data_IF_169165912861
#
_entry.id   IF_169165912861
#
_cell.length_a   1.000
_cell.length_b   1.000
_cell.length_c   1.000
_cell.angle_alpha   90.00
_cell.angle_beta   90.00
_cell.angle_gamma   90.00
#
_symmetry.space_group_name_H-M   'P 1'
#
loop_
_entity.id
_entity.type
_entity.pdbx_description
1 polymer ?
#
# COMPACT_ATOMS: atom_id res chain seq x y z
N UNK A 1 8.68 -16.90 9.66
CA UNK A 1 9.19 -16.41 8.63
C UNK A 1 10.03 -14.78 9.21
N UNK A 2 10.99 -15.03 8.73
CA UNK A 2 11.74 -13.66 9.53
C UNK A 2 11.37 -12.51 8.38
N UNK A 3 11.01 -11.43 9.21
CA UNK A 3 10.77 -10.24 8.13
C UNK A 3 12.01 -10.22 6.99
N UNK A 4 12.20 -9.95 5.77
CA UNK A 4 12.92 -9.58 4.75
C UNK A 4 12.91 -8.00 5.02
N UNK A 5 13.85 -8.14 5.89
CA UNK A 5 14.23 -6.20 6.53
C UNK A 5 14.60 -5.51 4.98
N UNK A 6 15.24 -6.40 3.76
CA UNK A 6 15.12 -5.52 2.76
C UNK A 6 13.95 -4.95 1.79
N UNK A 7 12.91 -6.12 1.91
CA UNK A 7 11.63 -5.57 2.00
C UNK A 7 10.68 -4.42 2.67
N UNK A 8 11.34 -4.65 3.58
CA UNK A 8 10.57 -3.24 4.14
C UNK A 8 11.20 -2.16 4.19
N UNK A 9 12.84 -1.87 3.67
CA UNK A 9 13.32 -1.00 3.20
C UNK A 9 12.94 -0.75 2.11
N UNK A 10 12.69 -0.99 1.12
CA UNK A 10 12.40 -1.04 -0.16
C UNK A 10 10.96 -0.50 -0.01
N UNK A 11 10.34 -1.16 0.84
CA UNK A 11 9.08 -0.24 0.52
C UNK A 11 9.09 0.86 1.26
N UNK A 12 9.81 1.37 2.21
CA UNK A 12 9.79 3.04 2.82
C UNK A 12 10.02 3.36 1.96
N UNK A 13 11.40 3.16 0.88
CA UNK A 13 11.95 4.05 -0.19
C UNK A 13 10.89 4.33 -0.31
N UNK A 14 10.25 3.62 -1.33
CA UNK A 14 8.89 3.91 -2.53
C UNK A 14 7.93 4.86 -1.74
N UNK A 15 7.67 4.20 -0.60
CA UNK A 15 6.69 5.35 -0.17
C UNK A 15 7.32 6.46 0.24
N UNK A 16 8.21 7.13 0.50
CA UNK A 16 8.56 8.70 0.54
C UNK A 16 9.14 9.04 -0.95
N UNK A 17 9.32 7.81 -1.69
CA UNK A 17 9.67 8.36 -3.23
C UNK A 17 7.78 9.30 -3.85
N UNK A 18 6.74 8.61 -3.26
CA UNK A 18 5.51 8.38 -3.75
C UNK A 18 4.91 9.80 -2.94
N UNK A 19 5.52 10.06 -1.38
CA UNK A 19 4.84 11.25 -0.96
C UNK A 19 5.46 12.51 -2.01
N UNK A 20 6.49 12.41 -2.28
CA UNK A 20 7.46 13.54 -2.93
C UNK A 20 6.77 13.86 -4.32
N UNK A 21 6.28 12.63 -5.15
CA UNK A 21 5.72 12.62 -6.52
C UNK A 21 4.21 13.39 -6.19
N UNK A 22 4.18 14.44 -7.52
CA UNK A 22 2.78 15.30 -8.01
C UNK A 22 2.35 14.15 -8.41
N UNK A 23 1.10 13.92 -8.18
CA UNK A 23 0.02 13.36 -8.23
C UNK A 23 -0.90 13.32 -8.75
N UNK A 24 -1.13 13.56 -10.07
CA UNK A 24 -2.03 14.30 -11.10
C UNK A 24 -3.31 13.43 -10.78
N UNK A 25 -4.27 13.68 -10.36
CA UNK A 25 -5.68 13.06 -10.26
C UNK A 25 -6.58 13.60 -10.47
N UNK A 26 -7.19 13.83 -12.14
CA UNK A 26 -8.22 15.10 -12.03
C UNK A 26 -9.42 14.55 -11.52
N UNK A 27 -9.51 13.07 -11.71
CA UNK A 27 -11.23 13.02 -11.21
C UNK A 27 -11.17 12.75 -9.64
N UNK A 28 -10.20 12.83 -8.89
CA UNK A 28 -10.20 13.21 -7.49
C UNK A 28 -10.33 12.34 -6.40
N UNK A 29 -10.24 10.95 -7.16
CA UNK A 29 -10.43 9.36 -6.67
C UNK A 29 -9.40 8.94 -5.53
N UNK A 30 -9.54 8.99 -4.35
CA UNK A 30 -8.44 9.31 -3.35
C UNK A 30 -8.16 7.70 -3.44
N UNK A 31 -8.35 6.71 -3.94
CA UNK A 31 -8.28 4.97 -4.28
C UNK A 31 -6.48 5.11 -5.45
N UNK A 32 -5.78 5.14 -5.45
CA UNK A 32 -4.60 5.67 -6.19
C UNK A 32 -3.99 3.96 -6.44
N UNK A 33 -4.31 3.39 -6.38
CA UNK A 33 -4.32 2.23 -7.18
C UNK A 33 -5.83 1.18 -7.85
N UNK A 34 -7.02 2.33 -7.80
CA UNK A 34 -7.78 2.08 -8.16
C UNK A 34 -7.97 2.12 -10.06
N UNK A 35 -8.50 1.59 -11.21
CA UNK A 35 -8.73 1.51 -12.12
C UNK A 35 -9.00 2.73 -12.60
N UNK A 36 -10.32 4.07 -12.26
CA UNK A 36 -10.26 5.21 -12.68
C UNK A 36 -8.69 6.38 -12.25
N UNK A 37 -8.33 5.93 -11.57
CA UNK A 37 -6.92 6.57 -10.75
C UNK A 37 -5.67 6.38 -12.17
N UNK A 38 -5.39 4.97 -12.36
CA UNK A 38 -4.51 4.35 -13.04
C UNK A 38 -4.75 4.63 -14.53
N UNK A 39 -6.52 4.85 -15.23
CA UNK A 39 -6.73 5.87 -16.94
C UNK A 39 -6.10 7.11 -16.85
N UNK A 40 -5.84 7.77 -15.51
CA UNK A 40 -5.46 9.27 -15.82
C UNK A 40 -3.49 9.60 -15.02
N UNK A 41 -3.68 9.08 -14.35
CA UNK A 41 -2.34 9.22 -14.05
C UNK A 41 -1.22 8.72 -14.50
N UNK A 42 0.13 9.50 -14.92
CA UNK A 42 1.38 8.94 -15.36
C UNK A 42 1.90 7.83 -15.45
N UNK A 43 2.43 7.39 -16.30
CA UNK A 43 3.51 5.69 -16.31
C UNK A 43 3.87 5.52 -15.02
N UNK A 44 4.94 7.16 -14.91
CA UNK A 44 5.93 6.91 -13.50
C UNK A 44 4.93 6.46 -12.06
N UNK A 45 4.48 7.52 -12.14
CA UNK A 45 3.21 7.36 -10.88
C UNK A 45 2.97 6.29 -10.82
N UNK A 46 2.36 5.22 -11.59
CA UNK A 46 1.70 4.20 -11.96
C UNK A 46 2.75 2.47 -11.42
N UNK A 47 3.88 3.14 -11.91
CA UNK A 47 4.95 2.01 -11.62
C UNK A 47 5.35 2.39 -10.64
N UNK A 48 5.92 3.10 -9.91
CA UNK A 48 5.43 3.04 -8.52
C UNK A 48 4.57 2.72 -7.44
N UNK A 49 3.25 3.60 -7.42
CA UNK A 49 2.34 2.53 -7.29
C UNK A 49 2.24 0.94 -6.99
N UNK A 50 2.58 0.54 -8.46
CA UNK A 50 2.31 -0.90 -8.57
C UNK A 50 3.39 -1.59 -7.98
N UNK A 51 4.87 -1.32 -7.61
CA UNK A 51 5.79 -1.73 -6.94
C UNK A 51 5.49 -1.54 -5.31
N UNK A 52 5.15 -0.75 -5.15
CA UNK A 52 4.13 -0.22 -3.44
C UNK A 52 3.37 -1.73 -3.09
N UNK A 53 2.28 -1.97 -3.93
CA UNK A 53 1.20 -2.91 -3.83
C UNK A 53 2.15 -4.16 -4.01
N UNK A 54 3.11 -4.30 -4.98
CA UNK A 54 3.35 -6.19 -4.83
C UNK A 54 4.10 -6.23 -3.38
N UNK A 55 5.25 -5.02 -2.88
CA UNK A 55 5.86 -5.09 -1.73
C UNK A 55 5.00 -5.04 -0.56
N UNK A 56 3.91 -4.12 -0.49
CA UNK A 56 3.07 -4.40 0.33
C UNK A 56 2.46 -5.54 0.75
N UNK A 57 2.08 -6.25 -0.15
CA UNK A 57 1.49 -6.98 -0.45
C UNK A 57 2.60 -8.69 0.18
N UNK A 58 3.47 -8.66 -0.57
CA UNK A 58 4.77 -9.67 -0.25
C UNK A 58 4.89 -9.42 1.69
N UNK A 59 4.64 -8.24 1.97
CA UNK A 59 5.51 -7.75 3.44
C UNK A 59 4.31 -7.74 4.80
N UNK A 60 3.24 -8.11 4.54
CA UNK A 60 2.47 -7.36 5.66
C UNK A 60 1.12 -8.33 5.25
N UNK A 61 1.18 -9.56 4.52
CA UNK A 61 0.81 -10.75 4.67
C UNK A 61 1.29 -12.15 5.01
N UNK A 62 0.81 -12.96 6.13
CA UNK A 62 1.41 -14.22 6.25
C UNK A 62 1.16 -15.28 5.58
N UNK A 63 1.64 -16.74 5.46
CA UNK A 63 1.13 -17.46 4.15
C UNK A 63 -0.36 -17.46 4.56
N UNK A 64 -1.27 -17.18 5.30
CA UNK A 64 -2.64 -17.86 5.32
C UNK A 64 -3.49 -16.46 5.26
N UNK A 65 -2.68 -15.41 4.58
CA UNK A 65 -3.46 -14.06 4.48
C UNK A 65 -4.00 -13.28 5.37
N UNK A 66 -3.36 -13.62 6.62
CA UNK A 66 -3.21 -12.51 7.97
C UNK A 66 -2.44 -11.45 8.15
N UNK A 67 -2.81 -10.40 8.60
CA UNK A 67 -1.90 -9.11 8.39
C UNK A 67 -0.54 -9.37 9.68
N UNK A 68 0.61 -9.41 9.33
CA UNK A 68 1.75 -9.29 9.78
C UNK A 68 1.93 -7.58 10.83
N UNK A 69 0.98 -7.76 11.46
CA UNK A 69 1.23 -6.10 12.53
C UNK A 69 2.49 -5.44 12.90
N UNK A 70 3.31 -6.13 13.00
CA UNK A 70 5.15 -5.92 13.30
C UNK A 70 5.43 -5.30 12.30
N UNK A 71 5.47 -5.99 10.92
CA UNK A 71 6.20 -5.43 9.50
C UNK A 71 5.19 -4.28 9.11
N UNK A 72 3.52 -4.07 9.30
CA UNK A 72 3.01 -2.96 9.36
C UNK A 72 3.38 -1.94 9.91
N UNK A 73 3.93 -2.07 11.19
CA UNK A 73 4.68 -0.81 11.63
C UNK A 73 5.79 -0.41 11.92
N UNK A 74 6.37 -1.15 11.41
CA UNK A 74 8.44 -1.37 10.73
C UNK A 74 7.87 -0.27 9.49
N UNK A 75 6.87 -0.41 8.73
CA UNK A 75 7.32 -0.13 7.33
C UNK A 75 6.66 1.32 7.63
N UNK A 76 6.24 2.27 8.55
CA UNK A 76 6.03 3.96 8.54
C UNK A 76 6.57 4.44 8.23
N UNK A 77 6.26 5.53 7.59
CA UNK A 77 7.13 6.44 7.76
C UNK A 77 6.60 7.95 7.64
N UNK A 78 7.19 8.91 8.03
CA UNK A 78 6.18 10.54 8.17
C UNK A 78 5.49 10.61 7.18
N UNK A 79 4.52 11.23 7.37
CA UNK A 79 3.35 11.05 6.10
C UNK A 79 2.22 10.26 5.81
N UNK A 80 2.79 8.55 6.02
CA UNK A 80 2.22 7.75 6.12
C UNK A 80 1.33 7.42 7.07
N UNK A 81 -0.23 6.55 7.03
CA UNK A 81 -0.63 5.82 7.87
C UNK A 81 -0.73 4.36 7.31
N UNK A 82 -0.42 3.04 7.99
CA UNK A 82 -0.75 2.02 7.39
C UNK A 82 -1.83 1.08 8.15
N UNK A 83 -3.16 1.10 7.75
CA UNK A 83 -3.81 0.79 8.97
C UNK A 83 -5.06 -0.67 7.97
N UNK A 84 -5.31 -2.23 9.14
CA UNK A 84 -6.18 -2.53 8.94
C UNK A 84 -7.95 -2.35 8.56
N UNK A 85 -8.45 -2.74 7.39
CA UNK A 85 -9.50 -2.07 7.29
C UNK A 85 -10.35 -3.25 8.33
N UNK A 86 -11.20 -2.61 9.39
CA UNK A 86 -11.86 -3.62 10.39
C UNK A 86 -13.42 -4.13 9.15
N UNK A 87 -13.72 -3.35 8.35
CA UNK A 87 -14.99 -3.74 7.35
C UNK A 87 -14.77 -4.76 5.87
N UNK A 88 -13.58 -5.60 5.97
CA UNK A 88 -13.58 -6.22 5.09
C UNK A 88 -13.97 -7.57 5.40
N UNK A 89 -14.28 -8.35 4.13
CA UNK A 89 -15.33 -9.42 4.62
C UNK A 89 -13.99 -11.12 5.61
N UNK A 90 -15.44 -11.66 5.58
CA UNK A 90 -14.86 -12.75 7.44
C UNK A 90 -13.62 -13.54 6.37
N UNK A 91 -13.24 -13.45 5.50
CA UNK A 91 -12.67 -14.15 4.66
C UNK A 91 -11.53 -13.13 3.97
N UNK A 92 -11.34 -12.06 4.35
CA UNK A 92 -10.44 -11.25 3.14
C UNK A 92 -9.44 -10.81 4.67
N UNK A 93 -8.14 -10.52 4.42
CA UNK A 93 -7.39 -9.38 5.00
C UNK A 93 -7.48 -8.34 3.88
N UNK A 94 -7.77 -7.06 4.42
CA UNK A 94 -7.58 -5.29 3.91
C UNK A 94 -6.88 -4.79 4.48
N UNK A 95 -5.76 -3.92 4.11
CA UNK A 95 -5.13 -3.26 4.42
C UNK A 95 -5.10 -2.08 3.77
N UNK A 96 -5.27 -0.64 4.30
CA UNK A 96 -4.88 0.57 3.81
C UNK A 96 -3.24 1.15 4.11
N UNK A 97 -2.58 2.32 2.90
CA UNK A 97 -1.85 2.60 2.76
C UNK A 97 -2.05 3.97 2.75
N UNK A 98 -2.37 4.88 4.08
CA UNK A 98 -3.01 6.21 3.41
C UNK A 98 -2.04 7.58 3.22
N UNK A 99 -1.51 8.00 2.69
CA UNK A 99 -0.66 9.47 2.50
C UNK A 99 -1.33 9.95 2.22
N UNK A 100 -0.40 11.38 3.27
CA UNK A 100 -1.30 12.25 4.00
C UNK A 100 -1.48 13.42 2.74
N UNK A 101 -2.49 13.93 2.38
CA UNK A 101 -3.05 15.17 1.50
C UNK A 101 -2.87 14.33 -0.05
N UNK A 102 -2.30 12.97 -0.25
CA UNK A 102 -2.73 12.02 -2.06
C UNK A 102 -3.99 11.47 -1.78
N UNK A 103 -4.17 10.48 -1.04
CA UNK A 103 -5.34 9.36 -0.62
C UNK A 103 -4.69 8.13 -0.26
N UNK A 104 -5.16 7.06 -0.90
CA UNK A 104 -4.81 5.83 -0.37
C UNK A 104 -4.69 4.51 -1.45
N UNK A 105 -3.67 3.62 -0.39
CA UNK A 105 -3.41 2.32 -1.46
C UNK A 105 -4.21 1.01 -0.63
N UNK A 106 -4.45 0.38 -1.48
CA UNK A 106 -5.53 -1.07 -0.96
C UNK A 106 -4.95 -1.96 -1.50
N UNK A 107 -4.23 -2.77 -0.63
CA UNK A 107 -3.96 -4.43 -0.72
C UNK A 107 -4.87 -4.99 0.44
N UNK A 108 -4.82 -6.66 -0.23
CA UNK A 108 -5.64 -7.63 -0.02
C UNK A 108 -5.58 -8.62 -0.05
N UNK A 109 -5.79 -9.69 0.88
CA UNK A 109 -5.16 -10.99 0.39
C UNK A 109 -6.29 -11.75 1.32
N UNK A 110 -7.05 -12.98 0.88
CA UNK A 110 -7.62 -14.03 0.66
C UNK A 110 -7.09 -14.89 2.25
N UNK A 111 -7.87 -15.20 3.55
CA UNK A 111 -7.37 -16.18 4.31
C UNK A 111 -7.74 -17.62 3.84
N UNK A 112 -6.86 -18.05 4.37
CA UNK A 112 -7.21 -19.80 4.19
C UNK A 112 -7.13 -20.52 5.38
#
# INVERSE_FOLDING_TARGET
MLANPHLLAELRSHLRELLTHDLANPDQDPHLSGVMFFCVTDEPSRQLIERIELLASEAFFDARGRAITHHMKAAVVEGVQIKRCRSAPADETRIRIILSGKGYITVSMTRA
#
